data_IF_836898823875
#
_entry.id   IF_836898823875
#
_cell.length_a   1.000
_cell.length_b   1.000
_cell.length_c   1.000
_cell.angle_alpha   90.00
_cell.angle_beta   90.00
_cell.angle_gamma   90.00
#
_symmetry.space_group_name_H-M   'P 1'
#
loop_
_entity.id
_entity.type
_entity.pdbx_description
1 polymer ?
#
# COMPACT_ATOMS: atom_id res chain seq x y z
N UNK A 1 -0.55 11.06 -5.57
CA UNK A 1 0.37 9.69 -5.00
C UNK A 1 1.69 10.45 -5.26
N UNK A 2 2.44 9.03 -3.99
CA UNK A 2 3.97 9.94 -3.94
C UNK A 2 4.67 9.80 -5.04
N UNK A 3 4.21 9.11 -6.31
CA UNK A 3 5.23 9.11 -7.30
C UNK A 3 4.33 9.51 -8.43
N UNK A 4 4.66 10.48 -9.14
CA UNK A 4 4.53 10.99 -10.08
C UNK A 4 4.77 9.76 -11.26
N UNK A 5 4.17 10.00 -12.54
CA UNK A 5 4.73 9.35 -13.50
C UNK A 5 5.90 9.86 -14.33
N UNK A 6 6.17 11.45 -13.66
CA UNK A 6 7.17 12.39 -14.26
C UNK A 6 8.27 12.13 -13.64
N UNK A 7 8.01 11.63 -12.58
CA UNK A 7 9.24 11.76 -11.21
C UNK A 7 10.84 10.43 -11.95
N UNK A 8 11.88 11.57 -11.70
CA UNK A 8 13.24 11.11 -12.17
C UNK A 8 13.38 9.33 -12.08
N UNK A 9 12.63 9.60 -10.79
CA UNK A 9 13.51 7.72 -9.75
C UNK A 9 12.25 6.86 -10.35
N UNK A 10 11.33 7.03 -10.74
CA UNK A 10 10.39 6.35 -10.73
C UNK A 10 10.75 5.48 -12.58
N UNK A 11 10.84 7.28 -13.30
CA UNK A 11 10.95 6.53 -14.88
C UNK A 11 12.88 5.92 -14.79
N UNK A 12 13.52 5.89 -14.39
CA UNK A 12 14.79 4.92 -13.77
C UNK A 12 14.37 3.74 -14.14
N UNK A 13 13.46 3.42 -12.95
CA UNK A 13 12.99 2.01 -12.38
C UNK A 13 12.28 2.08 -13.86
N UNK A 14 11.14 1.80 -14.83
CA UNK A 14 10.68 1.93 -15.93
C UNK A 14 11.85 1.48 -17.03
N UNK A 15 12.76 2.53 -16.81
CA UNK A 15 13.89 2.28 -18.03
C UNK A 15 14.72 1.60 -17.90
N UNK A 16 14.83 0.35 -16.68
CA UNK A 16 15.43 -0.80 -16.21
C UNK A 16 14.52 -1.79 -16.53
N UNK A 17 13.57 -1.91 -16.92
CA UNK A 17 12.76 -3.02 -17.37
C UNK A 17 12.00 -3.40 -16.26
N UNK A 18 11.34 -2.43 -15.33
CA UNK A 18 10.37 -2.56 -14.04
C UNK A 18 8.80 -1.90 -14.30
N UNK A 19 8.09 -2.65 -15.36
CA UNK A 19 6.83 -2.38 -15.80
C UNK A 19 5.87 -2.25 -14.58
N UNK A 20 5.92 -3.09 -13.84
CA UNK A 20 4.98 -2.95 -12.48
C UNK A 20 5.36 -2.04 -11.28
N UNK A 21 5.15 -1.55 -10.82
CA UNK A 21 5.32 -0.67 -9.70
C UNK A 21 3.97 -0.63 -8.28
N UNK A 22 5.00 -1.21 -7.49
CA UNK A 22 3.71 -1.65 -6.04
C UNK A 22 4.10 -0.64 -4.70
N UNK A 23 3.72 0.48 -4.84
CA UNK A 23 4.39 1.34 -3.28
C UNK A 23 3.09 0.69 -2.28
N UNK A 24 3.83 0.89 -1.38
CA UNK A 24 2.85 1.23 -0.17
C UNK A 24 2.28 2.56 0.42
N UNK A 25 1.01 2.70 -0.12
CA UNK A 25 -0.26 4.01 0.10
C UNK A 25 -1.92 3.13 0.88
N UNK A 26 -2.55 3.98 0.96
CA UNK A 26 -3.87 4.37 1.93
C UNK A 26 -4.73 3.91 0.75
N UNK A 27 -4.48 4.02 -0.64
CA UNK A 27 -5.34 4.13 -2.26
C UNK A 27 -5.26 2.84 -2.18
N UNK A 28 -6.40 2.10 -2.87
CA UNK A 28 -6.09 0.88 -4.02
C UNK A 28 -5.77 1.29 -5.24
N UNK A 29 -6.26 2.57 -5.73
CA UNK A 29 -6.47 2.42 -6.76
C UNK A 29 -5.48 2.45 -7.79
N UNK A 30 -5.36 1.38 -8.51
CA UNK A 30 -4.64 1.28 -10.35
C UNK A 30 -4.62 2.08 -10.70
N UNK A 31 -3.41 2.62 -11.04
CA UNK A 31 -3.14 3.56 -12.68
C UNK A 31 -2.52 3.25 -13.25
N UNK A 32 -2.75 3.37 -14.33
CA UNK A 32 -2.05 2.66 -15.92
C UNK A 32 -1.67 3.62 -16.57
N UNK A 33 -0.36 3.64 -17.16
CA UNK A 33 0.47 4.77 -17.96
C UNK A 33 0.71 3.90 -19.42
N UNK A 34 0.94 4.17 -20.60
CA UNK A 34 1.28 3.62 -21.44
C UNK A 34 2.15 2.52 -21.56
N UNK A 35 3.21 2.64 -20.94
CA UNK A 35 4.64 1.85 -20.46
C UNK A 35 4.97 1.64 -19.36
N UNK A 36 3.87 1.28 -18.17
CA UNK A 36 3.99 1.07 -16.82
C UNK A 36 2.48 1.28 -16.05
N UNK A 37 2.56 0.20 -15.02
CA UNK A 37 1.53 -0.07 -14.27
C UNK A 37 1.93 0.46 -12.74
N UNK A 38 0.77 1.28 -12.14
CA UNK A 38 1.29 1.87 -10.56
C UNK A 38 -0.35 0.89 -9.82
N UNK A 39 0.46 -0.11 -8.93
CA UNK A 39 -0.27 -1.03 -8.20
C UNK A 39 -0.39 -0.92 -6.78
N UNK A 40 -0.88 0.12 -5.90
CA UNK A 40 -0.92 0.91 -4.53
C UNK A 40 -0.92 -0.34 -3.71
N UNK A 41 -0.47 -0.97 -2.19
CA UNK A 41 -0.54 -1.95 -1.78
C UNK A 41 -0.71 -1.30 -0.30
N UNK A 42 -1.82 -1.47 0.04
CA UNK A 42 -2.27 -1.67 1.93
C UNK A 42 -1.36 -2.14 2.76
N UNK A 43 -0.82 -1.82 3.42
CA UNK A 43 -0.08 -2.80 4.61
C UNK A 43 -0.78 -2.98 5.67
N UNK A 44 -0.42 -3.96 5.88
CA UNK A 44 -1.93 -4.76 7.26
C UNK A 44 -0.41 -5.08 7.98
N UNK A 45 -0.59 -4.34 8.81
CA UNK A 45 0.54 -4.73 10.43
C UNK A 45 -0.05 -4.62 11.80
N UNK A 46 0.64 -4.96 12.52
CA UNK A 46 0.48 -4.43 14.00
C UNK A 46 0.02 -3.28 14.63
N UNK A 47 1.10 -2.43 13.58
CA UNK A 47 0.77 -0.83 13.22
C UNK A 47 -0.75 -0.18 12.83
N UNK A 48 -1.36 -0.87 11.84
CA UNK A 48 -2.31 -0.15 11.04
C UNK A 48 -3.40 -1.39 11.61
N UNK A 49 -3.04 -2.24 12.39
CA UNK A 49 -4.38 -3.12 13.15
C UNK A 49 -4.65 -1.96 14.18
N UNK A 50 -3.58 -1.32 15.13
CA UNK A 50 -3.93 -0.67 16.26
C UNK A 50 -4.31 1.27 15.45
N UNK A 51 -3.95 1.37 14.88
CA UNK A 51 -4.06 3.07 14.28
C UNK A 51 -4.75 3.29 13.32
N UNK A 52 -5.23 2.38 12.12
CA UNK A 52 -5.87 2.14 11.37
C UNK A 52 -7.64 1.06 11.16
N UNK A 53 -7.83 0.51 12.28
CA UNK A 53 -8.56 -0.42 13.00
C UNK A 53 -10.05 0.25 12.14
N UNK A 54 -10.50 1.08 12.54
CA UNK A 54 -11.74 1.25 11.34
C UNK A 54 -11.79 1.39 9.89
N UNK A 55 -10.91 1.59 9.42
CA UNK A 55 -10.61 1.49 7.93
C UNK A 55 -10.24 -0.37 7.40
N UNK A 56 -9.68 -0.87 8.53
CA UNK A 56 -9.28 -2.34 8.66
C UNK A 56 -10.63 -3.17 8.62
N UNK A 57 -11.70 -3.05 9.27
CA UNK A 57 -13.27 -3.66 10.12
C UNK A 57 -13.71 -3.03 8.48
N UNK A 58 -14.02 -2.14 8.36
CA UNK A 58 -14.77 -1.70 6.83
C UNK A 58 -14.61 -2.14 6.10
N UNK A 59 -13.26 -2.63 5.40
CA UNK A 59 -12.82 -3.13 3.76
C UNK A 59 -12.17 -4.26 4.36
N UNK A 60 -11.96 -4.88 5.27
CA UNK A 60 -11.10 -6.05 4.93
C UNK A 60 -11.25 -6.95 6.18
N UNK A 61 -11.25 -7.27 7.22
CA UNK A 61 -11.04 -7.89 8.26
C UNK A 61 -11.72 -7.68 9.24
N UNK A 62 -12.37 -8.06 10.88
CA UNK A 62 -12.32 -7.50 11.87
C UNK A 62 -10.76 -8.19 12.48
N UNK A 63 -10.31 -6.86 13.33
CA UNK A 63 -8.96 -6.75 13.52
C UNK A 63 -9.12 -7.30 15.32
N UNK A 64 -10.16 -7.44 15.91
CA UNK A 64 -10.70 -7.66 17.55
C UNK A 64 -10.76 -9.43 17.44
N UNK A 65 -10.77 -9.78 16.18
CA UNK A 65 -10.89 -11.06 15.62
C UNK A 65 -9.16 -11.87 15.54
N UNK A 66 -8.50 -11.18 15.60
CA UNK A 66 -7.02 -11.74 14.48
C UNK A 66 -5.91 -10.83 15.70
N UNK A 67 -6.01 -10.10 16.04
CA UNK A 67 -5.15 -8.81 16.77
C UNK A 67 -4.31 -10.11 18.05
N UNK A 68 -3.06 -10.10 18.22
CA UNK A 68 -3.54 -11.13 19.39
C UNK A 68 -3.03 -10.25 20.29
N UNK A 69 -3.78 -10.31 21.72
CA UNK A 69 -3.60 -9.37 22.76
C UNK A 69 -2.20 -9.38 23.49
N UNK A 70 -1.93 -10.52 23.75
CA UNK A 70 -0.35 -10.57 23.93
C UNK A 70 0.53 -9.41 23.25
N UNK A 71 0.37 -8.62 22.52
CA UNK A 71 1.38 -7.94 21.62
C UNK A 71 1.84 -6.70 22.24
N UNK A 72 3.14 -6.50 22.40
CA UNK A 72 2.69 -5.23 23.25
C UNK A 72 2.40 -3.90 22.25
N UNK A 73 2.06 -2.92 22.66
CA UNK A 73 1.22 -2.20 22.53
C UNK A 73 2.26 -0.85 21.85
N UNK A 74 2.13 -0.96 20.05
CA UNK A 74 3.08 0.08 19.50
C UNK A 74 2.76 1.52 19.64
#
# INVERSE_FOLDING_TARGET
MRFANNDPRYRYIVAEGFHIFCPVERSTNTVWHEDNIIMPRINIDGYAMTHAQEYLNDHFFNVNEVIDPARPVQ
#
